data_IF_978304174247
#
_entry.id   IF_978304174247
#
_cell.length_a   1.000
_cell.length_b   1.000
_cell.length_c   1.000
_cell.angle_alpha   90.00
_cell.angle_beta   90.00
_cell.angle_gamma   90.00
#
_symmetry.space_group_name_H-M   'P 1'
#
loop_
_entity.id
_entity.type
_entity.pdbx_description
1 polymer ?
#
# COMPACT_ATOMS: atom_id res chain seq x y z
N UNK A 1 -10.09 -4.12 4.01
CA UNK A 1 -10.28 -5.35 4.79
C UNK A 1 -8.85 -5.42 5.37
N UNK A 2 -8.66 -6.64 6.18
CA UNK A 2 -6.79 -6.72 6.83
C UNK A 2 -6.75 -7.92 6.41
N UNK A 3 -5.72 -8.21 6.46
CA UNK A 3 -4.64 -9.61 6.17
C UNK A 3 -5.63 -10.64 7.37
N UNK A 4 -4.62 -12.19 7.35
CA UNK A 4 -4.98 -12.97 8.30
C UNK A 4 -3.36 -13.92 9.01
N UNK A 5 -2.47 -13.34 8.17
CA UNK A 5 -1.12 -13.76 8.34
C UNK A 5 -0.81 -13.25 9.51
N UNK A 6 0.47 -13.54 10.04
CA UNK A 6 1.62 -12.76 11.16
C UNK A 6 2.19 -12.61 10.62
N UNK A 7 3.08 -11.59 10.87
CA UNK A 7 4.93 -11.06 10.12
C UNK A 7 5.94 -12.32 9.73
N UNK A 8 5.91 -13.08 11.05
CA UNK A 8 6.40 -14.30 11.10
C UNK A 8 6.04 -15.33 9.78
N UNK A 9 5.10 -15.32 9.23
CA UNK A 9 4.61 -15.99 8.03
C UNK A 9 5.01 -15.81 6.58
N UNK A 10 5.47 -14.08 6.72
CA UNK A 10 6.52 -13.82 5.26
C UNK A 10 7.54 -14.18 5.29
N UNK A 11 7.98 -14.45 4.02
CA UNK A 11 8.92 -15.05 2.78
C UNK A 11 9.93 -13.99 3.14
N UNK A 12 11.59 -13.44 2.69
CA UNK A 12 12.41 -13.24 2.01
C UNK A 12 12.26 -12.73 0.72
N UNK A 13 11.27 -14.03 -0.01
CA UNK A 13 11.40 -14.39 -1.23
C UNK A 13 10.02 -14.82 -2.03
N UNK A 14 9.42 -14.29 -2.86
CA UNK A 14 8.34 -15.08 -2.76
C UNK A 14 7.28 -14.47 -4.43
N UNK A 15 6.11 -15.38 -4.49
CA UNK A 15 5.71 -14.56 -5.74
C UNK A 15 4.74 -13.61 -5.75
N UNK A 16 4.42 -13.26 -4.74
CA UNK A 16 3.20 -11.82 -4.18
C UNK A 16 4.01 -10.89 -3.45
N UNK A 17 4.10 -9.48 -3.13
CA UNK A 17 4.29 -8.85 -2.08
C UNK A 17 3.44 -9.18 -0.90
N UNK A 18 4.04 -9.43 0.38
CA UNK A 18 3.02 -9.08 1.58
C UNK A 18 3.15 -8.35 2.27
N UNK A 19 2.44 -7.26 2.81
CA UNK A 19 2.43 -5.85 3.32
C UNK A 19 2.32 -6.13 4.51
N UNK A 20 3.34 -5.89 5.55
CA UNK A 20 3.13 -5.57 6.77
C UNK A 20 3.17 -3.84 7.17
N UNK A 21 3.17 -3.79 8.54
CA UNK A 21 3.11 -2.11 8.85
C UNK A 21 4.76 -1.75 8.41
N UNK A 22 5.57 -2.46 8.46
CA UNK A 22 6.57 -1.75 7.88
C UNK A 22 6.76 -1.33 6.59
N UNK A 23 8.45 -0.66 6.23
CA UNK A 23 8.46 -0.52 4.91
C UNK A 23 9.42 -1.56 4.32
N UNK A 24 9.91 -2.29 5.23
CA UNK A 24 10.53 -3.92 4.74
C UNK A 24 9.52 -4.33 3.73
N UNK A 25 10.43 -5.18 2.69
CA UNK A 25 10.53 -6.11 1.58
C UNK A 25 9.99 -7.14 2.19
N UNK A 26 8.81 -7.43 2.36
CA UNK A 26 8.29 -8.96 2.41
C UNK A 26 7.56 -9.56 1.26
N UNK A 27 7.38 -11.03 1.35
CA UNK A 27 6.67 -11.64 0.25
C UNK A 27 5.89 -13.01 0.36
N UNK A 28 4.96 -13.10 -0.42
CA UNK A 28 4.13 -14.61 0.19
C UNK A 28 4.15 -15.48 -1.28
N UNK A 29 3.75 -16.59 -0.97
CA UNK A 29 3.41 -17.41 -2.46
C UNK A 29 2.02 -17.39 -2.20
N UNK A 30 1.09 -16.93 -1.90
CA UNK A 30 -0.89 -16.26 -1.98
C UNK A 30 -0.75 -15.23 -1.56
N UNK A 31 -1.56 -15.07 -2.75
CA UNK A 31 -2.35 -13.71 -2.08
C UNK A 31 -4.04 -13.41 -1.86
N UNK A 32 -4.34 -12.56 -1.01
CA UNK A 32 -5.60 -12.44 -0.39
C UNK A 32 -6.47 -11.47 -1.14
N UNK A 33 -5.47 -10.43 -2.10
CA UNK A 33 -6.56 -9.41 -2.77
C UNK A 33 -6.03 -8.82 -4.24
N UNK A 34 -6.46 -8.12 -4.85
CA UNK A 34 -5.94 -7.64 -6.06
C UNK A 34 -5.76 -6.36 -5.50
N UNK A 35 -4.89 -5.29 -6.55
CA UNK A 35 -5.40 -3.77 -6.89
C UNK A 35 -6.01 -3.15 -7.39
N UNK A 36 -6.27 -2.38 -7.77
CA UNK A 36 -5.67 -1.36 -6.80
C UNK A 36 -6.44 -1.42 -5.97
N UNK A 37 -5.63 -0.36 -4.83
CA UNK A 37 -5.62 -0.97 -3.39
C UNK A 37 -5.02 0.71 -2.68
N UNK A 38 -5.16 1.23 -1.65
CA UNK A 38 -4.87 2.34 -0.42
C UNK A 38 -4.18 0.88 0.91
N UNK A 39 -3.42 0.68 1.34
CA UNK A 39 -2.50 0.17 2.03
C UNK A 39 -2.56 0.80 3.20
N UNK A 40 -2.91 0.38 4.58
CA UNK A 40 -2.60 1.29 5.71
C UNK A 40 -1.83 0.65 6.70
N UNK A 41 -0.94 1.34 7.45
CA UNK A 41 -0.21 0.17 8.64
C UNK A 41 -1.01 0.56 10.02
N UNK A 42 -1.77 -0.66 10.81
CA UNK A 42 -2.60 -0.18 11.75
C UNK A 42 -1.84 -0.22 13.41
N UNK A 43 -0.48 -1.02 12.92
CA UNK A 43 0.29 -0.49 14.32
C UNK A 43 1.71 -0.31 14.25
N UNK A 44 2.39 -0.31 15.45
CA UNK A 44 3.80 0.06 15.43
C UNK A 44 4.51 1.19 15.40
N UNK A 45 5.78 0.91 14.72
CA UNK A 45 6.79 2.70 14.48
C UNK A 45 5.56 3.24 13.12
N UNK A 46 5.04 2.71 12.45
CA UNK A 46 4.74 3.30 11.31
C UNK A 46 3.15 3.43 11.02
N UNK A 47 2.47 2.76 12.10
CA UNK A 47 1.01 3.45 12.55
C UNK A 47 0.84 4.75 11.81
N UNK A 48 -0.37 4.69 10.62
CA UNK A 48 -1.05 5.16 9.74
C UNK A 48 -0.37 5.25 8.02
N UNK A 49 0.93 5.17 8.05
CA UNK A 49 1.63 4.88 7.05
C UNK A 49 0.20 4.28 5.38
N UNK A 50 0.48 5.22 4.46
CA UNK A 50 -0.18 4.92 3.27
C UNK A 50 0.45 4.68 2.37
N UNK A 51 0.26 3.81 1.16
CA UNK A 51 0.49 3.02 0.43
C UNK A 51 -0.26 2.21 -0.81
N UNK A 52 0.09 3.13 -1.81
CA UNK A 52 -0.58 2.46 -3.35
C UNK A 52 0.11 1.39 -3.52
N UNK A 53 -1.05 0.58 -4.36
CA UNK A 53 -0.31 -1.16 -4.80
C UNK A 53 -1.66 -1.59 -5.43
N UNK A 54 -1.09 -2.22 -6.92
CA UNK A 54 -1.98 -2.41 -7.88
C UNK A 54 -1.97 -3.40 -8.66
N UNK A 55 -0.91 -4.45 -7.76
CA UNK A 55 -1.27 -6.10 -8.18
C UNK A 55 -1.94 -7.19 -7.24
N UNK A 56 -1.19 -8.31 -7.16
CA UNK A 56 -1.89 -9.05 -6.26
C UNK A 56 -1.29 -8.84 -4.70
N UNK A 57 -1.78 -9.22 -3.90
CA UNK A 57 -0.45 -8.76 -2.72
C UNK A 57 -1.26 -9.74 -1.57
N UNK A 58 -0.70 -10.02 -0.64
CA UNK A 58 -0.48 -10.10 0.98
C UNK A 58 -0.42 -9.40 2.39
N UNK A 59 -1.42 -9.82 3.14
CA UNK A 59 -1.92 -8.65 4.33
C UNK A 59 -1.15 -9.35 5.38
N UNK A 60 -0.12 -8.73 6.34
CA UNK A 60 -0.61 -8.67 7.84
C UNK A 60 -1.66 -8.65 8.46
N UNK A 61 -2.02 -9.24 9.57
CA UNK A 61 -3.46 -9.19 10.52
C UNK A 61 -3.78 -7.65 11.10
N UNK A 62 -2.75 -7.11 11.03
CA UNK A 62 -3.06 -5.03 11.36
C UNK A 62 -2.80 -4.20 9.99
N UNK A 63 -2.65 -4.94 8.98
CA UNK A 63 -2.38 -3.86 7.70
C UNK A 63 -3.75 -3.65 7.17
N UNK A 64 -4.48 -2.29 7.01
CA UNK A 64 -5.62 -2.30 6.36
C UNK A 64 -5.55 -2.47 5.06
N UNK A 65 -6.30 -2.70 4.31
CA UNK A 65 -6.74 -2.44 2.82
C UNK A 65 -8.07 -1.74 2.48
N UNK A 66 -8.01 -0.81 1.85
CA UNK A 66 -8.91 -0.03 1.21
C UNK A 66 -8.86 -0.19 -0.25
N UNK A 67 -9.78 -0.79 -1.06
CA UNK A 67 -10.11 -1.41 -1.81
C UNK A 67 -11.50 -0.90 -2.40
N UNK A 68 -11.40 -0.15 -3.82
CA UNK A 68 -12.83 0.43 -4.25
C UNK A 68 -13.42 -0.25 -4.62
N UNK A 69 -15.11 -0.12 -4.25
CA UNK A 69 -15.92 -0.91 -5.31
C UNK A 69 -16.05 -0.13 -6.68
N UNK A 70 -16.20 -1.31 -8.00
CA UNK A 70 -16.17 -0.80 -9.30
C UNK A 70 -16.91 0.79 -9.74
N UNK A 71 -17.60 0.98 -9.26
CA UNK A 71 -17.84 2.70 -9.46
C UNK A 71 -17.41 3.93 -8.91
N UNK A 72 -15.83 2.87 -8.12
CA UNK A 72 -14.83 4.42 -7.66
C UNK A 72 -14.01 3.61 -8.16
N UNK A 73 -13.55 2.84 -8.69
CA UNK A 73 -11.98 2.76 -9.68
C UNK A 73 -11.71 3.65 -9.87
N UNK A 74 -12.53 4.69 -10.65
CA UNK A 74 -11.45 6.23 -11.42
C UNK A 74 -11.27 6.99 -10.72
N UNK A 75 -11.54 6.63 -9.04
CA UNK A 75 -11.61 7.69 -8.29
C UNK A 75 -10.49 6.98 -6.96
N UNK A 76 -10.02 6.19 -7.53
CA UNK A 76 -8.61 5.96 -6.41
C UNK A 76 -7.47 6.68 -6.40
N UNK A 77 -7.03 7.34 -7.55
CA UNK A 77 -5.93 8.51 -7.59
C UNK A 77 -6.19 9.10 -6.49
N UNK A 78 -7.41 9.89 -6.26
CA UNK A 78 -7.67 10.87 -5.23
C UNK A 78 -7.76 10.73 -4.09
N UNK A 79 -8.68 8.90 -3.95
CA UNK A 79 -8.25 8.43 -2.42
C UNK A 79 -7.30 8.42 -1.81
N UNK A 80 -6.69 7.91 -2.59
CA UNK A 80 -5.00 7.73 -2.97
C UNK A 80 -4.20 8.89 -1.76
N UNK A 81 -4.74 10.06 -2.48
CA UNK A 81 -3.85 11.12 -2.28
C UNK A 81 -4.76 11.88 -1.04
N UNK A 82 -5.56 11.67 -0.98
CA UNK A 82 -6.52 11.66 0.47
C UNK A 82 -5.81 11.28 1.54
N UNK A 83 -6.03 10.01 1.55
CA UNK A 83 -5.18 9.27 2.68
C UNK A 83 -3.86 9.29 2.88
N UNK A 84 -3.01 9.89 1.82
CA UNK A 84 -1.67 9.78 1.65
C UNK A 84 -1.46 11.10 2.20
N UNK A 85 -1.88 12.27 1.94
CA UNK A 85 -1.36 13.97 2.86
C UNK A 85 -2.03 14.15 3.72
N UNK A 86 -3.63 13.72 3.89
CA UNK A 86 -4.20 13.89 4.89
C UNK A 86 -4.17 12.87 5.94
N UNK A 87 -4.82 12.06 5.93
CA UNK A 87 -4.86 10.63 6.84
C UNK A 87 -3.59 10.31 7.54
N UNK A 88 -2.68 10.04 6.35
CA UNK A 88 -1.02 9.60 6.92
C UNK A 88 -1.04 10.86 8.06
N UNK A 89 -1.11 12.12 7.78
CA UNK A 89 -0.14 13.64 8.35
C UNK A 89 -0.87 13.24 9.98
N UNK A 90 -2.40 12.98 9.96
CA UNK A 90 -3.19 13.06 11.04
C UNK A 90 -2.82 11.72 12.48
N UNK A 91 -2.56 10.71 11.61
CA UNK A 91 -2.40 9.15 12.30
C UNK A 91 -1.46 9.00 12.18
N UNK A 92 -0.12 9.24 11.46
CA UNK A 92 1.23 9.47 11.56
C UNK A 92 2.20 9.17 12.96
N UNK A 93 2.67 8.30 13.40
CA UNK A 93 2.90 7.65 15.27
C UNK A 93 1.84 7.23 15.64
N UNK A 94 0.51 7.34 15.44
CA UNK A 94 -0.29 6.98 15.59
C UNK A 94 -1.44 8.05 16.60
N UNK A 95 -2.96 7.53 16.98
CA UNK A 95 -3.88 8.69 17.97
C UNK A 95 -4.13 8.00 19.41
N UNK A 96 -3.29 7.28 19.70
CA UNK A 96 -3.78 6.23 20.77
C UNK A 96 -2.83 5.76 21.71
N UNK A 97 -2.66 6.94 23.11
CA UNK A 97 -1.43 6.45 23.95
C UNK A 97 -1.60 5.54 24.49
N UNK A 98 -1.11 4.23 23.81
CA UNK A 98 -0.42 3.16 24.12
C UNK A 98 1.21 3.05 23.74
N UNK A 99 1.89 2.23 24.59
CA UNK A 99 3.00 2.35 24.27
C UNK A 99 3.65 1.30 22.65
N UNK A 100 2.55 1.13 22.14
CA UNK A 100 2.80 0.86 21.35
C UNK A 100 1.34 1.70 19.90
N UNK A 101 2.01 2.56 19.12
CA UNK A 101 0.99 3.18 18.61
C UNK A 101 -0.06 2.16 17.57
N UNK A 102 -1.67 2.84 17.79
CA UNK A 102 -2.14 2.07 16.76
C UNK A 102 -2.94 2.98 16.34
N UNK A 103 -3.71 2.34 15.05
CA UNK A 103 -5.23 2.72 14.44
C UNK A 103 -6.39 1.76 14.24
N UNK A 104 -7.62 1.68 14.42
CA UNK A 104 -8.62 0.64 14.52
C UNK A 104 -9.30 1.25 12.74
N UNK A 105 -10.29 -0.07 12.51
CA UNK A 105 -10.90 0.27 11.88
C UNK A 105 -11.92 1.96 11.32
N UNK A 106 -12.34 2.16 12.40
CA UNK A 106 -13.52 3.25 12.70
C UNK A 106 -12.72 4.58 12.42
N UNK A 107 -11.33 4.95 12.50
CA UNK A 107 -10.27 5.58 12.02
C UNK A 107 -10.18 6.05 10.86
N UNK A 108 -10.13 4.62 9.99
CA UNK A 108 -10.39 4.94 8.55
C UNK A 108 -11.76 5.47 7.96
N UNK A 109 -13.25 4.62 8.56
CA UNK A 109 -14.15 4.72 7.61
C UNK A 109 -14.61 5.98 8.32
N UNK A 110 -14.56 6.68 9.47
CA UNK A 110 -15.11 7.88 10.18
C UNK A 110 -13.92 9.05 9.60
N UNK A 111 -13.10 8.50 8.98
CA UNK A 111 -12.54 9.88 8.20
C UNK A 111 -12.80 10.96 7.38
N UNK A 112 -13.48 12.00 7.69
CA UNK A 112 -14.35 12.92 6.95
C UNK A 112 -12.76 14.19 6.61
N UNK A 113 -13.47 14.50 5.05
CA UNK A 113 -12.51 15.13 4.56
C UNK A 113 -13.45 16.12 3.25
N UNK A 114 -12.69 17.13 3.02
CA UNK A 114 -13.49 18.36 2.02
C UNK A 114 -12.86 18.28 0.75
N UNK A 115 -13.76 17.89 -0.24
CA UNK A 115 -13.68 17.64 -1.69
C UNK A 115 -14.26 19.04 -2.35
N UNK A 116 -13.96 19.29 -3.55
CA UNK A 116 -14.68 20.11 -5.09
C UNK A 116 -15.43 18.47 -5.68
N UNK A 117 -16.65 18.81 -5.72
CA UNK A 117 -17.29 17.72 -6.72
C UNK A 117 -16.65 17.69 -8.10
N UNK A 118 -16.58 19.22 -8.73
CA UNK A 118 -16.43 19.16 -10.39
C UNK A 118 -15.04 18.88 -10.33
N UNK A 119 -14.17 19.17 -9.61
CA UNK A 119 -12.60 18.64 -9.79
C UNK A 119 -11.99 17.17 -9.51
N UNK A 120 -12.64 16.76 -8.87
CA UNK A 120 -12.41 15.43 -8.28
C UNK A 120 -11.82 14.47 -9.52
N UNK A 121 -12.38 14.47 -11.06
CA UNK A 121 -12.63 13.28 -11.80
C UNK A 121 -11.43 13.97 -12.18
N UNK A 122 -11.01 15.12 -12.93
CA UNK A 122 -10.36 15.53 -13.53
C UNK A 122 -8.53 15.14 -12.59
N UNK A 123 -8.86 15.80 -11.51
CA UNK A 123 -7.64 15.48 -10.69
C UNK A 123 -7.37 14.02 -10.41
N UNK A 124 -8.39 12.79 -10.39
CA UNK A 124 -8.04 11.18 -10.75
C UNK A 124 -7.50 11.29 -11.81
N UNK A 125 -7.79 11.86 -12.97
CA UNK A 125 -7.08 10.93 -14.21
C UNK A 125 -6.22 11.42 -14.48
N UNK A 126 -5.26 12.93 -13.89
CA UNK A 126 -4.02 13.27 -13.67
C UNK A 126 -3.37 12.81 -12.71
N UNK A 127 -3.64 12.86 -11.61
CA UNK A 127 -3.30 11.69 -10.78
C UNK A 127 -2.80 10.04 -11.10
N UNK A 128 -3.70 9.81 -11.52
CA UNK A 128 -3.77 8.09 -12.40
C UNK A 128 -2.57 8.29 -13.54
N UNK A 129 -2.48 9.13 -14.10
CA UNK A 129 -1.41 9.43 -15.16
C UNK A 129 -0.08 9.08 -14.19
N UNK A 130 0.55 9.70 -13.47
CA UNK A 130 1.75 9.89 -12.41
C UNK A 130 1.62 8.83 -11.77
N UNK A 131 0.44 7.74 -11.26
CA UNK A 131 0.71 6.55 -10.52
C UNK A 131 1.11 5.35 -11.45
N UNK A 132 0.71 5.48 -13.21
CA UNK A 132 1.03 3.92 -13.58
C UNK A 132 1.97 4.77 -13.98
N UNK A 133 2.38 5.81 -14.33
CA UNK A 133 4.42 5.81 -14.78
C UNK A 133 4.81 5.54 -13.84
N UNK A 134 4.64 5.86 -12.19
CA UNK A 134 5.35 5.46 -11.22
C UNK A 134 5.61 3.60 -11.01
N UNK A 135 4.12 2.90 -11.28
CA UNK A 135 4.02 1.21 -11.42
C UNK A 135 4.83 0.94 -12.55
N UNK A 136 5.15 1.70 -13.66
CA UNK A 136 6.03 1.34 -14.84
C UNK A 136 7.58 1.39 -14.01
N UNK A 137 7.57 2.51 -13.98
CA UNK A 137 9.20 2.39 -13.15
C UNK A 137 9.54 1.47 -12.15
N UNK A 138 8.40 1.12 -11.67
CA UNK A 138 8.85 0.01 -10.25
C UNK A 138 9.10 -1.71 -11.08
N UNK A 139 8.76 -1.74 -12.32
CA UNK A 139 8.68 -2.50 -12.54
C UNK A 139 9.73 -2.80 -13.57
N UNK A 140 10.22 -1.55 -13.70
CA UNK A 140 11.60 -1.30 -14.65
C UNK A 140 12.80 -1.62 -13.48
N UNK A 141 12.64 -1.06 -12.62
CA UNK A 141 13.66 -1.71 -11.45
C UNK A 141 13.90 -3.20 -11.24
N UNK A 142 12.50 -3.70 -11.06
CA UNK A 142 12.38 -4.62 -10.63
C UNK A 142 13.29 -6.10 -11.36
N UNK A 143 12.65 -5.68 -13.45
CA UNK A 143 13.31 -5.85 -14.03
C UNK A 143 15.09 -6.05 -14.27
N UNK A 144 15.28 -4.74 -13.91
CA UNK A 144 16.71 -4.44 -13.79
C UNK A 144 17.53 -4.96 -12.91
N UNK A 145 17.24 -5.33 -11.30
CA UNK A 145 17.53 -6.01 -10.06
C UNK A 145 17.40 -7.06 -10.88
N UNK A 146 17.02 -7.91 -11.39
CA UNK A 146 17.04 -9.54 -11.81
C UNK A 146 18.24 -9.67 -12.90
N UNK A 147 18.14 -8.30 -13.50
CA UNK A 147 19.62 -8.96 -14.64
C UNK A 147 20.53 -8.68 -13.95
N UNK A 148 20.73 -7.42 -13.03
CA UNK A 148 21.80 -7.37 -12.65
C UNK A 148 22.41 -8.70 -11.39
N UNK A 149 21.59 -9.27 -10.75
CA UNK A 149 21.38 -10.68 -10.19
C UNK A 149 21.93 -11.42 -11.03
N UNK A 150 21.77 -11.91 -12.16
CA UNK A 150 21.88 -12.94 -13.24
C UNK A 150 23.63 -12.67 -13.43
N UNK A 151 23.56 -11.70 -13.83
CA UNK A 151 24.82 -10.99 -14.58
C UNK A 151 25.89 -11.57 -13.48
N UNK A 152 26.00 -10.78 -12.04
CA UNK A 152 26.46 -11.43 -11.07
C UNK A 152 27.00 -12.91 -11.03
N UNK A 153 25.93 -13.76 -11.18
CA UNK A 153 25.79 -14.78 -10.94
C UNK A 153 26.57 -15.65 -11.73
N UNK A 154 27.00 -15.19 -13.09
CA UNK A 154 27.39 -15.58 -14.39
C UNK A 154 28.87 -15.36 -14.36
N UNK A 155 29.39 -14.39 -13.73
CA UNK A 155 30.67 -13.63 -13.71
C UNK A 155 31.45 -14.37 -12.43
N UNK A 156 30.17 -14.67 -11.45
CA UNK A 156 31.11 -15.70 -10.60
C UNK A 156 31.58 -16.75 -10.49
N UNK A 157 31.54 -17.60 -11.69
CA UNK A 157 31.27 -18.37 -11.99
C UNK A 157 32.90 -19.06 -13.05
#
# INVERSE_FOLDING_TARGET
>A
MTGKKDVNESLSEGKYRFFSCSPDLFYSNEYIAKGPAVLIAGNGSYTGRVTYYDKEFDLYQRTYACIPKEFALELMPFFYCVLKFEFQGKFLGGSRGSSIPYIVRGDIADFEFVYNQDSIILFSVEVGKILSHIQLILKENDKLTELQSLLLAKMGQ
#
